data_IF_324392722192
#
_entry.id   IF_324392722192
#
_cell.length_a   1.000
_cell.length_b   1.000
_cell.length_c   1.000
_cell.angle_alpha   90.00
_cell.angle_beta   90.00
_cell.angle_gamma   90.00
#
_symmetry.space_group_name_H-M   'P 1'
#
loop_
_entity.id
_entity.type
_entity.pdbx_description
1 polymer ?
#
# COMPACT_ATOMS: atom_id res chain seq x y z
N UNK A 1 -54.99 -58.56 25.39
CA UNK A 1 -53.82 -58.76 23.77
C UNK A 1 -53.57 -57.05 23.69
N UNK A 2 -52.18 -57.14 23.74
CA UNK A 2 -51.71 -55.44 23.78
C UNK A 2 -50.96 -55.34 22.27
N UNK A 3 -50.87 -54.43 21.40
CA UNK A 3 -49.85 -53.69 20.41
C UNK A 3 -49.08 -52.67 20.93
N UNK A 4 -48.16 -53.23 20.90
CA UNK A 4 -47.39 -51.76 21.46
C UNK A 4 -47.11 -51.40 19.68
N UNK A 5 -47.19 -50.06 19.20
CA UNK A 5 -46.92 -49.36 18.20
C UNK A 5 -45.54 -48.62 19.03
N UNK A 6 -44.21 -49.12 18.69
CA UNK A 6 -42.95 -48.57 18.44
C UNK A 6 -43.21 -47.19 17.56
N UNK A 7 -42.84 -46.16 18.07
CA UNK A 7 -42.77 -44.64 17.56
C UNK A 7 -41.41 -44.15 17.11
N UNK A 8 -40.72 -44.72 15.99
CA UNK A 8 -39.68 -44.30 15.63
C UNK A 8 -38.97 -42.89 15.70
N UNK A 9 -38.38 -41.93 16.48
CA UNK A 9 -38.02 -40.56 16.52
C UNK A 9 -36.73 -40.31 15.57
N UNK A 10 -37.23 -40.08 14.37
CA UNK A 10 -35.41 -39.86 13.72
C UNK A 10 -35.27 -38.26 13.50
N UNK A 11 -34.37 -38.39 14.72
CA UNK A 11 -33.91 -37.11 14.69
C UNK A 11 -33.10 -36.55 13.76
N UNK A 12 -33.15 -35.74 12.67
CA UNK A 12 -32.47 -35.06 11.82
C UNK A 12 -31.81 -33.92 12.25
N UNK A 13 -30.34 -34.60 12.50
CA UNK A 13 -29.23 -33.04 12.68
C UNK A 13 -28.97 -32.28 11.64
N UNK A 14 -29.82 -31.20 11.70
CA UNK A 14 -29.17 -30.08 10.80
C UNK A 14 -27.92 -29.29 11.04
N UNK A 15 -26.30 -29.79 10.59
CA UNK A 15 -25.53 -29.14 10.37
C UNK A 15 -25.77 -28.37 10.31
N UNK A 16 -25.56 -26.96 10.99
CA UNK A 16 -25.12 -25.41 10.62
C UNK A 16 -24.01 -25.46 10.69
N UNK A 17 -23.53 -25.38 9.00
CA UNK A 17 -22.70 -24.65 8.12
C UNK A 17 -22.38 -23.30 8.88
N UNK A 18 -21.35 -23.24 9.77
CA UNK A 18 -20.61 -21.70 9.93
C UNK A 18 -19.78 -21.11 9.18
N UNK A 19 -20.17 -20.91 8.02
CA UNK A 19 -19.00 -20.04 7.01
C UNK A 19 -18.88 -19.15 8.20
N UNK A 20 -17.72 -19.16 8.46
CA UNK A 20 -16.71 -18.02 8.75
C UNK A 20 -16.69 -16.86 8.01
N UNK A 21 -16.51 -15.85 8.50
CA UNK A 21 -16.43 -14.71 7.90
C UNK A 21 -15.02 -14.76 6.63
N UNK A 22 -15.16 -14.68 5.65
CA UNK A 22 -14.17 -14.57 4.29
C UNK A 22 -12.71 -13.74 4.53
N UNK A 23 -11.84 -13.73 5.36
CA UNK A 23 -10.83 -13.31 4.91
C UNK A 23 -10.20 -13.12 4.16
N UNK A 24 -10.76 -12.61 2.79
CA UNK A 24 -10.09 -12.55 1.37
C UNK A 24 -9.24 -11.34 0.99
N UNK A 25 -9.33 -10.46 1.86
CA UNK A 25 -8.75 -9.37 1.84
C UNK A 25 -7.73 -8.70 2.57
N UNK A 26 -7.87 -9.26 3.98
CA UNK A 26 -6.43 -9.28 4.71
C UNK A 26 -5.05 -9.51 4.22
N UNK A 27 -4.03 -8.74 3.76
CA UNK A 27 -2.83 -8.96 3.33
C UNK A 27 -1.57 -9.41 4.39
N UNK A 28 -1.57 -10.75 4.06
CA UNK A 28 -0.86 -11.33 4.15
C UNK A 28 0.52 -11.02 5.33
N UNK A 29 0.70 -10.89 6.43
CA UNK A 29 1.54 -10.47 7.74
C UNK A 29 2.55 -9.83 7.72
N UNK A 30 3.63 -10.33 6.34
CA UNK A 30 4.40 -9.47 6.02
C UNK A 30 4.69 -8.57 4.93
N UNK A 31 3.16 -8.13 3.95
CA UNK A 31 3.28 -7.43 3.64
C UNK A 31 3.05 -5.90 3.99
N UNK A 32 3.55 -5.14 5.19
CA UNK A 32 3.40 -3.77 5.73
C UNK A 32 4.37 -3.23 5.52
N UNK A 33 4.37 -2.41 3.96
CA UNK A 33 5.06 -2.02 2.92
C UNK A 33 4.36 -0.90 1.90
N UNK A 34 5.05 0.14 1.28
CA UNK A 34 4.40 0.73 0.30
C UNK A 34 5.35 0.54 -1.21
N UNK A 35 3.98 0.19 -1.76
CA UNK A 35 4.05 0.51 -3.51
C UNK A 35 4.31 2.13 -4.21
N UNK A 36 5.18 2.20 -4.63
CA UNK A 36 5.43 3.65 -4.79
C UNK A 36 5.50 3.25 -6.15
N UNK A 37 4.48 4.34 -7.32
CA UNK A 37 5.31 4.40 -8.09
C UNK A 37 5.25 5.74 -8.75
N UNK A 38 5.63 6.23 -10.17
CA UNK A 38 6.11 7.33 -10.76
C UNK A 38 5.59 7.04 -12.23
N UNK A 39 5.01 7.56 -13.06
CA UNK A 39 4.52 7.62 -14.02
C UNK A 39 4.14 8.68 -14.72
N UNK A 40 4.86 8.88 -15.97
CA UNK A 40 4.32 10.04 -17.27
C UNK A 40 3.16 10.32 -17.46
N UNK A 41 3.35 11.76 -18.23
CA UNK A 41 2.06 12.18 -18.53
C UNK A 41 0.84 10.95 -19.48
N UNK A 42 0.04 11.22 -19.15
CA UNK A 42 -1.15 9.86 -19.94
C UNK A 42 -1.03 8.56 -19.70
N UNK A 43 -0.01 8.03 -18.81
CA UNK A 43 0.73 6.99 -18.42
C UNK A 43 1.18 6.58 -19.00
N UNK A 44 1.85 6.84 -19.88
CA UNK A 44 2.83 6.99 -21.80
C UNK A 44 3.71 5.56 -21.05
N UNK A 45 4.27 5.96 -19.93
CA UNK A 45 5.59 5.08 -19.05
C UNK A 45 5.29 5.14 -17.76
N UNK A 46 5.63 3.46 -16.79
CA UNK A 46 5.34 3.66 -15.36
C UNK A 46 6.90 2.97 -14.90
N UNK A 47 6.80 3.41 -13.69
CA UNK A 47 8.10 2.40 -12.93
C UNK A 47 7.53 2.62 -11.59
N UNK A 48 7.46 1.65 -10.62
CA UNK A 48 7.10 1.34 -9.52
C UNK A 48 8.29 0.22 -8.79
N UNK A 49 8.69 0.85 -7.40
CA UNK A 49 9.35 -0.17 -6.18
C UNK A 49 8.47 -0.62 -4.99
N UNK A 50 8.72 -1.50 -4.85
CA UNK A 50 8.10 -1.35 -3.12
C UNK A 50 9.11 -1.00 -2.09
N UNK A 51 8.96 -0.40 -0.63
CA UNK A 51 9.49 0.21 0.20
C UNK A 51 9.02 -0.45 1.27
N UNK A 52 9.47 -1.20 2.42
CA UNK A 52 9.65 -1.74 3.51
C UNK A 52 10.32 -1.38 4.08
N UNK A 53 9.38 -0.61 5.30
CA UNK A 53 10.55 0.25 6.75
C UNK A 53 10.24 -0.68 7.91
N UNK A 54 11.17 -0.44 8.77
CA UNK A 54 12.35 -0.46 8.99
C UNK A 54 13.21 -1.12 8.47
N UNK A 55 12.81 -2.14 7.41
CA UNK A 55 13.50 -3.59 6.97
C UNK A 55 13.69 -2.70 5.39
N UNK A 56 14.62 -2.94 5.04
CA UNK A 56 15.47 -1.84 3.69
C UNK A 56 15.14 -3.77 2.68
N UNK A 57 14.29 -4.10 2.97
CA UNK A 57 13.84 -5.30 1.81
C UNK A 57 12.64 -4.70 0.72
N UNK A 58 13.25 -4.80 -0.25
CA UNK A 58 12.23 -4.15 -1.46
C UNK A 58 13.16 -3.80 -2.76
N UNK A 59 12.60 -3.39 -3.32
CA UNK A 59 13.48 -2.68 -4.64
C UNK A 59 13.20 -1.36 -4.77
N UNK A 60 13.59 -0.44 -3.56
CA UNK A 60 13.88 0.43 -3.83
C UNK A 60 15.58 0.82 -3.91
N UNK A 61 15.75 1.57 -4.71
CA UNK A 61 17.67 1.67 -4.72
C UNK A 61 17.90 2.73 -3.55
N UNK A 62 17.45 3.47 -3.10
CA UNK A 62 17.46 4.32 -1.97
C UNK A 62 16.53 4.36 -0.63
N UNK A 63 16.81 2.83 -0.31
CA UNK A 63 15.67 2.38 0.99
C UNK A 63 15.55 2.67 2.54
N UNK A 64 16.89 2.60 2.80
CA UNK A 64 17.18 3.81 4.03
C UNK A 64 16.76 5.07 3.37
N UNK A 65 17.28 5.91 2.87
CA UNK A 65 17.17 7.68 2.87
C UNK A 65 15.48 7.65 2.60
N UNK A 66 14.78 6.76 2.06
CA UNK A 66 13.36 6.79 2.15
C UNK A 66 12.67 6.36 3.14
N UNK A 67 12.88 5.36 4.08
CA UNK A 67 12.58 5.21 5.50
C UNK A 67 12.86 6.59 6.36
N UNK A 68 14.28 7.08 5.74
CA UNK A 68 14.13 8.03 6.71
C UNK A 68 13.30 9.19 6.96
N UNK A 69 13.32 9.63 5.40
CA UNK A 69 12.03 10.27 4.98
C UNK A 69 10.66 10.45 5.49
N UNK A 70 10.17 8.80 5.01
CA UNK A 70 9.10 8.69 5.77
C UNK A 70 9.05 8.93 7.50
N UNK A 71 10.33 8.40 8.04
CA UNK A 71 9.71 8.31 9.79
C UNK A 71 9.93 10.32 9.92
N UNK A 72 10.88 11.05 9.54
CA UNK A 72 10.63 12.74 9.54
C UNK A 72 9.15 13.23 9.62
N UNK A 73 8.54 12.50 8.45
CA UNK A 73 7.38 12.94 8.11
C UNK A 73 6.20 12.44 8.76
N UNK A 74 6.74 11.41 10.09
CA UNK A 74 5.57 10.55 10.43
C UNK A 74 4.38 9.68 9.02
N UNK A 75 4.91 9.41 7.98
CA UNK A 75 4.32 8.95 7.60
C UNK A 75 3.25 9.74 6.28
N UNK A 76 3.39 10.84 6.46
CA UNK A 76 2.55 12.08 5.90
C UNK A 76 3.66 12.64 4.52
N UNK A 77 3.11 12.27 3.69
CA UNK A 77 3.85 12.15 2.40
C UNK A 77 3.83 13.72 1.65
N UNK A 78 2.58 14.66 2.52
CA UNK A 78 2.59 16.06 1.92
C UNK A 78 3.10 17.00 2.95
N UNK A 79 4.54 16.06 3.98
CA UNK A 79 5.33 16.41 5.09
C UNK A 79 6.68 16.33 5.10
N UNK A 80 6.98 15.44 3.69
CA UNK A 80 8.41 14.90 3.65
C UNK A 80 9.50 16.09 3.18
N UNK A 81 10.32 15.66 4.22
CA UNK A 81 11.02 17.25 4.20
C UNK A 81 11.95 17.36 2.58
N UNK A 82 11.64 16.67 1.47
CA UNK A 82 12.60 17.07 0.51
C UNK A 82 13.50 16.82 -0.23
N UNK A 83 13.99 18.09 -1.27
CA UNK A 83 15.36 18.46 -1.22
C UNK A 83 14.96 19.80 -2.07
N UNK A 84 15.27 20.90 -1.52
CA UNK A 84 14.69 21.99 -1.72
C UNK A 84 15.90 22.45 -2.87
N UNK A 85 15.52 22.99 -4.28
CA UNK A 85 16.40 22.69 -4.85
C UNK A 85 15.93 24.20 -6.59
N UNK A 86 16.45 24.88 -7.18
CA UNK A 86 16.00 24.87 -8.20
C UNK A 86 15.28 24.89 -9.15
N UNK A 87 14.24 24.64 -9.70
CA UNK A 87 13.54 23.55 -10.92
C UNK A 87 13.19 25.21 -11.83
N UNK A 88 13.98 24.40 -13.39
CA UNK A 88 13.72 25.21 -14.89
C UNK A 88 11.76 24.67 -14.82
N UNK A 89 10.82 25.64 -15.34
CA UNK A 89 9.40 25.19 -15.83
C UNK A 89 9.32 24.52 -17.29
N UNK A 90 10.03 24.04 -17.04
CA UNK A 90 9.98 22.47 -18.15
C UNK A 90 8.37 22.00 -17.47
N UNK A 91 8.01 21.71 -19.01
CA UNK A 91 6.47 21.02 -18.56
C UNK A 91 6.45 19.68 -19.18
N UNK A 92 6.70 18.61 -18.13
CA UNK A 92 6.81 16.91 -18.76
C UNK A 92 6.18 16.57 -17.55
N UNK A 93 5.06 16.15 -17.20
CA UNK A 93 4.57 16.39 -16.25
C UNK A 93 4.13 14.66 -15.66
N UNK A 94 4.21 14.26 -14.47
CA UNK A 94 4.44 12.98 -14.19
C UNK A 94 3.44 13.04 -12.53
N UNK A 95 3.22 11.86 -12.45
CA UNK A 95 2.15 11.51 -11.37
C UNK A 95 3.05 10.60 -10.28
N UNK A 96 3.17 10.88 -8.88
CA UNK A 96 3.59 10.33 -7.89
C UNK A 96 2.32 9.32 -7.02
N UNK A 97 2.77 7.93 -6.98
CA UNK A 97 1.43 7.78 -5.90
C UNK A 97 2.41 6.60 -4.79
N UNK A 98 1.47 6.43 -3.40
CA UNK A 98 2.61 5.97 -2.84
C UNK A 98 1.00 5.03 -2.04
N UNK A 99 0.85 3.39 -2.03
CA UNK A 99 -0.24 2.76 -1.98
C UNK A 99 0.31 1.73 -0.85
N UNK A 100 -0.22 1.42 0.53
CA UNK A 100 0.25 0.26 0.98
C UNK A 100 -0.04 0.95 2.34
N UNK A 101 1.01 0.41 3.54
CA UNK A 101 0.56 0.56 4.98
C UNK A 101 2.33 0.84 5.19
N UNK A 102 2.42 2.28 6.04
CA UNK A 102 2.98 2.26 6.78
C UNK A 102 2.90 2.54 8.38
N UNK A 103 3.59 1.72 9.19
CA UNK A 103 3.75 1.18 10.29
C UNK A 103 2.38 1.00 10.93
N UNK A 104 1.66 0.28 10.35
CA UNK A 104 0.28 -0.45 10.45
C UNK A 104 -0.36 1.07 9.78
N UNK A 105 -0.71 2.08 9.69
CA UNK A 105 -1.37 3.10 9.04
C UNK A 105 -1.85 2.96 7.46
N UNK A 106 -2.39 2.87 7.00
CA UNK A 106 -2.98 2.37 5.57
C UNK A 106 -2.47 4.02 5.06
N UNK A 107 -1.46 4.10 3.88
CA UNK A 107 -1.18 4.86 2.84
C UNK A 107 -1.79 4.98 1.62
N UNK A 108 -2.90 5.79 1.48
CA UNK A 108 -3.38 5.73 -0.70
C UNK A 108 -2.89 7.33 -0.94
N UNK A 109 -1.69 7.91 -1.46
CA UNK A 109 -1.26 9.06 -1.82
C UNK A 109 -1.55 9.44 -3.40
N UNK A 110 -0.99 10.15 -3.83
CA UNK A 110 -0.93 10.50 -5.23
C UNK A 110 -0.97 12.50 -5.14
N UNK A 111 -0.17 12.39 -6.05
CA UNK A 111 -0.09 14.20 -6.67
C UNK A 111 1.04 14.15 -8.22
N UNK A 112 0.32 15.19 -8.66
CA UNK A 112 1.09 15.48 -9.64
C UNK A 112 1.98 16.38 -9.54
N UNK A 113 3.01 16.37 -10.57
CA UNK A 113 3.81 17.71 -10.50
C UNK A 113 4.38 17.99 -12.26
N UNK A 114 4.74 18.90 -12.00
CA UNK A 114 4.94 19.65 -13.78
C UNK A 114 6.17 18.97 -14.64
N UNK A 115 7.06 18.75 -13.41
CA UNK A 115 8.21 17.89 -14.03
C UNK A 115 9.17 16.86 -13.13
N UNK A 116 10.16 16.51 -12.80
CA UNK A 116 10.85 15.33 -12.31
C UNK A 116 11.94 16.17 -10.94
N UNK A 117 12.21 17.81 -11.72
CA UNK A 117 12.97 18.00 -10.59
C UNK A 117 11.77 18.81 -9.39
N UNK A 118 10.99 18.88 -9.79
CA UNK A 118 9.68 19.53 -9.02
C UNK A 118 9.27 18.38 -8.13
N UNK A 119 9.29 17.24 -8.37
CA UNK A 119 9.10 15.92 -7.82
C UNK A 119 10.20 15.54 -6.79
N UNK A 120 11.16 15.63 -7.38
CA UNK A 120 12.50 15.34 -6.30
C UNK A 120 12.63 16.57 -5.38
N UNK A 121 11.96 17.67 -5.75
CA UNK A 121 12.51 18.51 -4.65
C UNK A 121 11.13 18.55 -3.37
N UNK A 122 10.10 18.14 -3.96
CA UNK A 122 9.33 17.95 -2.74
C UNK A 122 9.30 16.50 -2.03
N UNK A 123 9.52 15.81 -2.88
CA UNK A 123 9.76 14.05 -2.19
C UNK A 123 10.83 13.66 -1.73
N UNK A 124 12.35 14.42 -2.21
CA UNK A 124 13.59 13.82 -2.07
C UNK A 124 13.55 12.58 -2.51
N UNK A 125 14.21 11.58 -1.90
CA UNK A 125 14.67 10.17 -1.74
C UNK A 125 13.43 9.01 -2.29
N UNK A 126 12.52 9.58 -2.19
CA UNK A 126 11.30 8.30 -1.56
C UNK A 126 10.51 8.10 -3.64
N UNK A 127 11.14 8.88 -3.97
CA UNK A 127 10.59 8.83 -5.48
C UNK A 127 11.89 8.86 -6.45
N UNK A 128 12.87 8.47 -5.98
CA UNK A 128 14.34 8.59 -6.83
C UNK A 128 14.68 7.19 -7.13
N UNK A 129 13.76 6.43 -8.21
CA UNK A 129 14.31 5.35 -8.69
C UNK A 129 14.11 5.29 -10.25
#
# INVERSE_FOLDING_TARGET
>A
VGVSALAALSSALLGTLSAGPAHADEPPAGDQGLLLTVSGAGNTWSRGVRLNCPDVHGSHPHAAAACDALTWARGDLDALPGHPQACTREYDPMTATAIGTWRGVPVNWHKDFPNACTMDAATGPLFRF
#
